data_IF_913161655509
#
_entry.id   IF_913161655509
#
_cell.length_a   1.000
_cell.length_b   1.000
_cell.length_c   1.000
_cell.angle_alpha   90.00
_cell.angle_beta   90.00
_cell.angle_gamma   90.00
#
_symmetry.space_group_name_H-M   'P 1'
#
loop_
_entity.id
_entity.type
_entity.pdbx_description
1 polymer ?
#
# COMPACT_ATOMS: atom_id res chain seq x y z
N UNK A 1 -2.71 -1.07 26.89
CA UNK A 1 -1.92 -1.52 25.98
C UNK A 1 -2.21 -3.00 25.38
N UNK A 2 -3.05 -3.17 24.15
CA UNK A 2 -3.36 -4.20 24.01
C UNK A 2 -2.81 -5.49 23.64
N UNK A 3 -2.06 -6.44 24.65
CA UNK A 3 -1.40 -7.40 23.92
C UNK A 3 -2.26 -8.34 23.83
N UNK A 4 -2.39 -8.93 22.10
CA UNK A 4 -2.77 -10.05 21.75
C UNK A 4 -2.49 -11.31 22.88
N UNK A 5 -2.94 -12.57 22.49
CA UNK A 5 -3.15 -13.42 23.82
C UNK A 5 -1.96 -14.46 23.56
N UNK A 6 -1.11 -13.61 22.68
CA UNK A 6 0.30 -14.72 21.97
C UNK A 6 1.30 -13.46 22.08
N UNK A 7 1.32 -12.93 22.80
CA UNK A 7 2.59 -11.93 23.27
C UNK A 7 3.28 -10.99 22.17
N UNK A 8 2.94 -11.07 21.06
CA UNK A 8 3.32 -10.36 20.03
C UNK A 8 2.48 -8.58 20.23
N UNK A 9 3.45 -7.66 20.15
CA UNK A 9 2.38 -6.30 20.11
C UNK A 9 2.08 -5.65 18.63
N UNK A 10 0.96 -5.83 18.55
CA UNK A 10 0.34 -5.33 16.99
C UNK A 10 0.04 -3.52 17.20
N UNK A 11 0.39 -3.19 15.96
CA UNK A 11 0.16 -1.95 16.20
C UNK A 11 -0.23 -1.42 14.75
N UNK A 12 -1.09 -0.22 14.62
CA UNK A 12 -1.70 0.58 13.90
C UNK A 12 -0.71 1.73 14.06
N UNK A 13 -0.59 2.66 12.87
CA UNK A 13 0.33 3.67 12.64
C UNK A 13 0.57 5.11 12.22
N UNK A 14 0.46 5.98 12.51
CA UNK A 14 0.33 7.43 10.96
C UNK A 14 1.79 7.29 10.52
N UNK A 15 1.89 7.55 9.30
CA UNK A 15 2.45 8.27 8.79
C UNK A 15 2.22 9.11 7.68
N UNK A 16 3.02 10.23 7.59
CA UNK A 16 2.98 11.34 6.55
C UNK A 16 4.07 11.58 5.50
N UNK A 17 3.51 11.88 4.27
CA UNK A 17 4.02 12.32 3.30
C UNK A 17 4.24 10.71 2.16
N UNK A 18 5.55 10.76 1.09
CA UNK A 18 5.29 9.89 0.11
C UNK A 18 6.04 8.78 0.45
N UNK A 19 4.82 7.62 0.47
CA UNK A 19 4.85 6.45 0.75
C UNK A 19 5.86 5.55 -0.01
N UNK A 20 6.85 6.29 -1.25
CA UNK A 20 7.42 5.41 -1.65
C UNK A 20 9.03 6.15 -0.92
N UNK A 21 8.76 7.03 0.13
CA UNK A 21 10.41 7.09 0.45
C UNK A 21 10.56 6.99 1.82
N UNK A 22 9.18 5.99 2.53
CA UNK A 22 8.91 5.73 3.88
C UNK A 22 10.04 4.14 4.13
N UNK A 23 11.11 4.79 5.15
CA UNK A 23 11.85 3.76 5.62
C UNK A 23 12.06 2.88 6.88
N UNK A 24 12.20 1.63 6.92
CA UNK A 24 11.96 0.75 7.85
C UNK A 24 10.88 -0.41 7.72
N UNK A 25 10.06 -0.62 6.54
CA UNK A 25 8.63 -0.50 5.61
C UNK A 25 9.17 -1.76 5.29
N UNK A 26 8.84 -3.01 5.56
CA UNK A 26 9.01 -4.02 4.16
C UNK A 26 8.02 -4.24 3.32
N UNK A 27 6.84 -3.94 3.09
CA UNK A 27 5.72 -3.43 1.75
C UNK A 27 5.28 -2.59 1.67
N UNK A 28 5.07 -1.37 1.18
CA UNK A 28 4.52 -0.87 0.67
C UNK A 28 2.92 -0.78 -0.40
N UNK A 29 1.88 -0.34 0.23
CA UNK A 29 0.85 -0.52 -0.58
C UNK A 29 0.20 0.58 -2.39
N UNK A 30 -0.06 0.19 -3.04
CA UNK A 30 -0.28 0.75 -4.41
C UNK A 30 -2.01 0.55 -4.38
N UNK A 31 -2.75 1.88 -4.61
CA UNK A 31 -3.94 1.54 -4.93
C UNK A 31 -4.51 1.25 -6.27
N UNK A 32 -4.81 0.27 -6.78
CA UNK A 32 -4.89 0.42 -8.30
C UNK A 32 -5.88 0.23 -8.68
N UNK A 33 -6.11 0.05 -10.02
CA UNK A 33 -7.04 0.23 -10.96
C UNK A 33 -7.53 -1.21 -11.74
N UNK A 34 -8.14 -1.77 -11.89
CA UNK A 34 -8.56 -3.21 -12.64
C UNK A 34 -8.13 -3.21 -14.33
N UNK A 35 -7.19 -2.15 -14.44
CA UNK A 35 -6.04 -2.68 -15.87
C UNK A 35 -4.58 -3.01 -15.30
N UNK A 36 -4.51 -2.84 -13.87
CA UNK A 36 -3.30 -3.17 -13.24
C UNK A 36 -2.31 -1.69 -14.50
N UNK A 37 -3.08 -0.77 -14.37
CA UNK A 37 -2.37 0.28 -15.16
C UNK A 37 -1.54 1.51 -14.13
N UNK A 38 -0.31 1.42 -13.97
CA UNK A 38 0.65 2.36 -12.96
C UNK A 38 0.48 3.62 -13.79
N UNK A 39 0.06 4.73 -12.96
CA UNK A 39 0.29 6.13 -13.00
C UNK A 39 1.16 6.34 -13.52
N UNK A 40 2.24 7.39 -14.61
CA UNK A 40 3.15 7.96 -15.27
C UNK A 40 3.99 8.62 -14.13
N UNK A 41 5.09 8.55 -13.89
CA UNK A 41 5.84 9.05 -12.77
C UNK A 41 5.92 10.41 -12.31
N UNK A 42 5.34 11.53 -13.28
CA UNK A 42 5.23 12.66 -12.91
C UNK A 42 3.59 13.11 -12.50
N UNK A 43 3.09 12.20 -12.14
CA UNK A 43 1.31 12.26 -11.86
C UNK A 43 1.73 12.67 -9.97
N UNK A 44 0.67 13.40 -9.80
CA UNK A 44 0.65 13.61 -8.43
C UNK A 44 -0.31 12.82 -7.47
N UNK A 45 0.17 11.07 -7.52
CA UNK A 45 -0.70 10.07 -7.04
C UNK A 45 0.24 9.18 -6.50
N UNK A 46 -0.48 8.30 -5.56
CA UNK A 46 0.78 7.03 -4.57
C UNK A 46 1.50 5.82 -5.95
N UNK A 47 0.70 5.87 -6.83
CA UNK A 47 0.42 5.03 -7.90
C UNK A 47 1.91 5.67 -8.71
N UNK A 48 1.80 7.06 -8.90
CA UNK A 48 3.29 7.82 -9.80
C UNK A 48 3.88 7.43 -9.08
N UNK A 49 3.99 8.32 -7.65
CA UNK A 49 5.66 7.82 -7.04
C UNK A 49 6.54 6.79 -6.48
N UNK A 50 5.12 5.94 -6.41
CA UNK A 50 5.68 4.42 -6.29
C UNK A 50 6.64 4.18 -7.74
N UNK A 51 5.91 4.14 -8.54
CA UNK A 51 6.31 4.18 -9.80
C UNK A 51 7.83 5.00 -10.46
N UNK A 52 8.03 6.08 -9.81
CA UNK A 52 8.78 7.31 -9.85
C UNK A 52 10.25 6.39 -9.25
N UNK A 53 9.60 6.12 -8.40
CA UNK A 53 11.04 5.56 -6.81
C UNK A 53 11.26 4.45 -7.25
N UNK A 54 10.46 3.18 -7.63
CA UNK A 54 10.68 2.16 -8.56
C UNK A 54 11.34 1.75 -9.40
N UNK A 55 11.18 2.76 -10.22
CA UNK A 55 11.99 3.13 -11.53
C UNK A 55 13.51 2.66 -11.27
N UNK A 56 13.89 2.63 -12.28
CA UNK A 56 15.83 2.90 -12.85
C UNK A 56 16.01 3.98 -13.45
N UNK A 57 16.93 5.13 -13.87
CA UNK A 57 16.76 6.04 -14.57
C UNK A 57 18.76 6.01 -15.17
N UNK A 58 18.56 6.61 -16.12
CA UNK A 58 19.59 6.83 -17.01
C UNK A 58 19.73 8.28 -17.47
N UNK A 59 20.95 8.88 -17.75
CA UNK A 59 21.51 10.04 -18.25
C UNK A 59 21.13 9.98 -19.56
N UNK A 60 20.19 11.62 -20.20
CA UNK A 60 20.02 10.61 -21.87
C UNK A 60 21.27 11.54 -22.49
N UNK A 61 21.98 10.53 -23.69
CA UNK A 61 23.04 10.74 -24.30
C UNK A 61 23.21 11.92 -25.33
N UNK A 62 21.88 12.54 -25.77
CA UNK A 62 21.75 13.34 -26.24
C UNK A 62 21.50 14.91 -25.52
N UNK A 63 21.35 14.98 -23.95
CA UNK A 63 21.14 15.75 -23.27
C UNK A 63 21.46 15.64 -21.88
N UNK A 64 22.91 15.77 -21.25
CA UNK A 64 23.24 15.29 -20.19
C UNK A 64 22.65 15.65 -18.67
N UNK A 65 22.14 16.80 -19.08
CA UNK A 65 20.93 17.83 -18.15
C UNK A 65 19.52 16.49 -17.89
N UNK A 66 19.15 15.85 -18.64
CA UNK A 66 17.72 15.33 -18.53
C UNK A 66 18.03 13.67 -18.25
N UNK A 67 17.45 13.43 -17.77
CA UNK A 67 17.22 11.51 -17.28
C UNK A 67 15.91 10.70 -18.29
N UNK A 68 15.94 9.89 -18.70
CA UNK A 68 14.84 8.70 -18.59
C UNK A 68 14.71 7.87 -18.24
N UNK A 69 13.67 7.26 -17.55
CA UNK A 69 13.50 5.78 -17.41
C UNK A 69 14.36 5.01 -17.94
N UNK A 70 15.31 4.10 -17.36
CA UNK A 70 15.72 2.63 -18.43
C UNK A 70 14.77 1.60 -18.19
N UNK A 71 14.46 1.39 -16.43
CA UNK A 71 13.44 0.23 -16.78
C UNK A 71 12.28 0.47 -15.90
N UNK A 72 11.13 -0.40 -16.16
CA UNK A 72 9.52 0.24 -15.50
C UNK A 72 9.47 -1.57 -14.85
N UNK A 73 10.35 -1.89 -13.74
CA UNK A 73 9.79 -3.02 -13.34
C UNK A 73 8.44 -3.50 -12.58
N UNK A 74 7.76 -2.74 -12.04
CA UNK A 74 7.00 -2.96 -11.67
C UNK A 74 5.98 -3.09 -12.52
N UNK A 75 5.57 -2.03 -13.47
CA UNK A 75 5.06 -2.52 -14.71
C UNK A 75 5.00 -3.52 -15.48
N UNK A 76 6.25 -3.87 -15.94
CA UNK A 76 6.10 -5.42 -16.68
C UNK A 76 5.83 -6.73 -15.80
N UNK A 77 5.90 -6.48 -14.49
CA UNK A 77 5.49 -7.30 -13.82
C UNK A 77 4.12 -7.56 -13.62
N UNK A 78 3.73 -5.83 -13.71
CA UNK A 78 2.01 -6.29 -13.51
C UNK A 78 1.13 -6.34 -15.24
N UNK A 79 1.84 -5.99 -16.29
CA UNK A 79 1.44 -6.76 -17.56
C UNK A 79 1.30 -7.85 -17.81
N UNK A 80 2.45 -8.80 -17.20
CA UNK A 80 2.75 -10.21 -16.80
C UNK A 80 1.16 -10.96 -16.40
N UNK A 81 1.04 -10.11 -15.09
CA UNK A 81 -0.19 -10.66 -14.40
C UNK A 81 -1.17 -10.32 -14.97
N UNK A 82 -1.35 -9.58 -15.28
CA UNK A 82 -2.77 -9.05 -16.30
C UNK A 82 -2.88 -9.85 -17.81
N UNK A 83 -1.96 -10.22 -18.33
CA UNK A 83 -1.64 -11.20 -19.67
C UNK A 83 -2.33 -12.76 -19.00
N UNK A 84 -2.10 -12.77 -17.75
CA UNK A 84 -2.94 -14.49 -17.51
C UNK A 84 -3.93 -14.23 -16.36
N UNK A 85 -4.66 -13.37 -16.53
CA UNK A 85 -6.15 -13.07 -15.46
C UNK A 85 -6.67 -12.78 -16.51
N UNK A 86 -7.80 -13.41 -16.83
CA UNK A 86 -9.43 -12.94 -17.62
C UNK A 86 -9.84 -12.27 -16.98
N UNK A 87 -9.89 -11.92 -15.27
CA UNK A 87 -10.62 -11.05 -14.95
C UNK A 87 -10.12 -10.10 -14.03
N UNK A 88 -9.90 -9.16 -13.37
CA UNK A 88 -9.30 -8.41 -11.69
C UNK A 88 -10.31 -7.73 -11.54
N UNK A 89 -10.82 -7.70 -10.40
CA UNK A 89 -11.54 -7.19 -9.87
C UNK A 89 -11.52 -6.39 -8.57
N UNK A 90 -12.18 -5.33 -7.82
CA UNK A 90 -12.20 -4.55 -6.71
C UNK A 90 -11.70 -5.43 -5.70
N UNK A 91 -10.79 -5.51 -4.96
CA UNK A 91 -10.36 -6.88 -3.81
C UNK A 91 -9.21 -7.59 -4.21
N UNK A 92 -8.85 -7.26 -5.44
CA UNK A 92 -7.85 -8.29 -5.71
C UNK A 92 -6.44 -7.76 -5.31
N UNK A 93 -5.70 -8.82 -5.34
CA UNK A 93 -4.62 -8.16 -4.60
C UNK A 93 -3.42 -8.73 -5.04
N UNK A 94 -2.22 -7.87 -5.42
CA UNK A 94 -1.00 -8.91 -6.46
C UNK A 94 0.81 -7.89 -5.58
N UNK A 95 1.23 -9.01 -5.76
CA UNK A 95 2.63 -8.26 -4.80
C UNK A 95 3.60 -8.28 -6.77
N UNK A 96 4.39 -7.72 -6.85
CA UNK A 96 5.43 -7.06 -7.81
C UNK A 96 6.38 -7.23 -6.62
N UNK A 97 7.91 -7.31 -7.13
CA UNK A 97 9.35 -6.62 -6.38
C UNK A 97 9.33 -5.59 -6.19
N UNK A 98 10.21 -5.36 -5.72
CA UNK A 98 10.08 -3.47 -4.91
C UNK A 98 11.33 -2.41 -6.29
N UNK A 99 11.66 -3.37 -7.28
CA UNK A 99 12.36 -2.13 -8.15
C UNK A 99 13.66 -1.76 -7.26
N UNK A 100 14.01 -0.85 -8.03
CA UNK A 100 14.77 0.26 -7.55
C UNK A 100 14.73 0.57 -5.39
N UNK A 101 13.53 0.11 -4.85
CA UNK A 101 13.29 0.59 -3.75
C UNK A 101 14.09 0.01 -2.20
N UNK A 102 14.22 -1.38 -3.44
CA UNK A 102 14.42 -2.18 -3.14
C UNK A 102 16.10 -2.34 -1.59
N UNK A 103 16.70 -1.54 -2.89
CA UNK A 103 18.41 -0.71 -2.47
C UNK A 103 18.32 0.09 -1.67
N UNK A 104 17.43 1.14 -1.63
CA UNK A 104 17.74 2.51 -1.08
C UNK A 104 16.59 2.18 -0.01
N UNK A 105 15.49 1.58 0.17
CA UNK A 105 15.02 2.04 1.52
C UNK A 105 14.29 0.41 2.22
N UNK A 106 15.08 -0.61 1.44
CA UNK A 106 14.87 -1.53 1.81
C UNK A 106 14.08 -2.39 1.61
N UNK A 107 12.49 -1.58 0.93
CA UNK A 107 11.27 -2.45 0.79
C UNK A 107 11.63 -3.53 -0.01
N UNK A 108 10.53 -4.35 0.84
CA UNK A 108 11.14 -6.04 0.29
C UNK A 108 9.75 -6.38 -1.28
N UNK A 109 8.70 -5.70 -1.38
CA UNK A 109 8.00 -6.03 -2.00
C UNK A 109 7.09 -4.47 -2.38
N UNK A 110 6.04 -4.85 -3.59
CA UNK A 110 4.95 -3.91 -3.76
C UNK A 110 3.67 -4.36 -3.74
N UNK A 111 2.98 -4.00 -3.04
CA UNK A 111 1.58 -4.80 -2.62
C UNK A 111 0.62 -3.75 -3.57
N UNK A 112 -0.05 -4.64 -4.59
CA UNK A 112 -0.88 -3.71 -5.29
C UNK A 112 -2.28 -4.40 -5.72
N UNK A 113 -3.20 -3.33 -4.71
CA UNK A 113 -4.37 -3.56 -4.30
C UNK A 113 -5.69 -2.85 -5.28
N UNK A 114 -6.75 -3.54 -5.87
CA UNK A 114 -7.56 -3.22 -6.46
C UNK A 114 -8.34 -2.65 -6.17
N UNK A 115 -8.56 -1.58 -6.26
CA UNK A 115 -9.42 -0.33 -5.84
C UNK A 115 -10.28 0.22 -6.17
N UNK A 116 -10.15 0.41 -7.59
CA UNK A 116 -10.67 1.52 -8.69
C UNK A 116 -11.51 0.24 -9.54
N UNK A 117 -12.49 0.58 -10.26
CA UNK A 117 -12.89 -0.34 -11.42
C UNK A 117 -12.63 0.92 -12.61
N UNK A 118 -11.67 0.63 -13.73
CA UNK A 118 -11.42 1.43 -14.77
C UNK A 118 -12.42 0.75 -16.07
N UNK A 119 -12.81 1.66 -16.05
CA UNK A 119 -13.88 1.34 -17.34
C UNK A 119 -14.05 3.06 -18.35
N UNK A 120 -15.16 3.36 -18.97
CA UNK A 120 -15.32 5.03 -19.37
C UNK A 120 -14.80 6.00 -18.40
N UNK A 121 -15.28 5.18 -16.72
CA UNK A 121 -14.40 6.28 -16.09
C UNK A 121 -14.02 5.49 -15.01
N UNK A 122 -13.39 6.22 -13.80
CA UNK A 122 -12.86 5.71 -12.71
C UNK A 122 -14.30 5.56 -11.56
N UNK A 123 -14.39 4.31 -11.07
CA UNK A 123 -15.66 4.02 -10.80
C UNK A 123 -14.59 3.33 -9.30
N UNK A 124 -14.74 3.95 -8.00
CA UNK A 124 -14.11 3.94 -6.88
C UNK A 124 -14.91 2.87 -6.18
N UNK A 125 -14.36 1.36 -5.49
CA UNK A 125 -15.03 0.43 -4.40
C UNK A 125 -15.84 1.36 -3.40
N UNK A 126 -17.09 0.43 -3.08
CA UNK A 126 -18.12 1.50 -1.97
C UNK A 126 -16.95 1.40 -0.76
N UNK A 127 -17.23 2.15 0.35
CA UNK A 127 -16.39 2.04 1.41
C UNK A 127 -16.65 0.65 2.37
N UNK A 128 -17.68 0.34 2.37
CA UNK A 128 -17.73 -1.47 2.73
C UNK A 128 -16.49 -2.60 1.49
N UNK A 129 -16.19 -2.22 0.73
CA UNK A 129 -15.19 -3.21 -0.76
C UNK A 129 -14.11 -2.33 -0.14
N UNK A 130 -13.48 -1.38 -0.30
CA UNK A 130 -12.25 -0.47 0.84
C UNK A 130 -11.99 -0.83 1.80
N UNK A 131 -12.80 -1.07 2.75
CA UNK A 131 -12.44 -1.91 4.34
C UNK A 131 -12.44 -3.90 4.18
N UNK A 132 -12.78 -4.05 3.21
CA UNK A 132 -12.51 -5.31 2.75
C UNK A 132 -10.85 -5.62 2.08
N UNK A 133 -11.46 -4.98 1.12
CA UNK A 133 -9.34 -4.58 1.05
C UNK A 133 -8.31 -4.72 2.05
N UNK A 134 -8.41 -4.12 3.02
CA UNK A 134 -7.99 -4.35 3.75
C UNK A 134 -7.94 -5.40 4.44
N UNK A 135 -8.61 -6.22 4.71
CA UNK A 135 -8.86 -7.41 5.54
C UNK A 135 -7.86 -8.42 4.33
N UNK A 136 -8.41 -8.00 2.98
CA UNK A 136 -7.79 -9.59 1.99
C UNK A 136 -6.55 -9.05 2.19
N UNK A 137 -5.95 -7.52 2.15
CA UNK A 137 -4.26 -7.35 1.97
C UNK A 137 -3.81 -8.11 3.09
N UNK A 138 -4.30 -7.71 4.27
CA UNK A 138 -3.64 -8.64 5.86
C UNK A 138 -3.66 -10.15 5.67
N UNK A 139 -4.75 -10.87 5.26
CA UNK A 139 -4.71 -11.94 4.57
C UNK A 139 -3.94 -12.64 3.71
N UNK A 140 -3.48 -12.18 2.56
CA UNK A 140 -2.63 -12.35 1.23
C UNK A 140 -1.40 -12.08 1.97
N UNK A 141 -0.78 -11.29 2.73
CA UNK A 141 0.26 -10.89 3.16
C UNK A 141 0.70 -12.26 3.96
N UNK A 142 -0.23 -12.99 5.14
CA UNK A 142 -0.61 -13.90 5.91
C UNK A 142 0.32 -14.92 4.92
N UNK A 143 -0.66 -15.14 4.05
CA UNK A 143 -0.39 -16.22 3.11
C UNK A 143 0.80 -16.45 2.16
N UNK A 144 1.42 -15.27 2.01
CA UNK A 144 2.58 -14.85 1.39
C UNK A 144 3.93 -15.46 2.14
N UNK A 145 3.98 -14.89 3.24
CA UNK A 145 4.43 -15.63 4.46
C UNK A 145 4.68 -17.12 4.57
N UNK A 146 3.77 -17.63 4.47
CA UNK A 146 3.44 -18.88 4.87
C UNK A 146 3.62 -19.74 3.81
N UNK A 147 3.66 -19.44 2.33
CA UNK A 147 3.93 -19.54 1.16
C UNK A 147 5.12 -19.92 0.36
N UNK A 148 5.15 -18.79 0.58
CA UNK A 148 7.11 -18.66 -0.37
C UNK A 148 8.28 -18.62 0.86
N UNK A 149 9.33 -19.63 0.17
CA UNK A 149 10.34 -19.81 0.42
C UNK A 149 11.30 -18.05 1.34
N UNK A 150 11.20 -17.26 0.30
CA UNK A 150 12.00 -16.13 0.80
C UNK A 150 11.06 -15.41 1.90
N UNK A 151 9.60 -15.46 2.31
CA UNK A 151 8.92 -14.60 3.53
C UNK A 151 8.97 -15.49 4.46
N UNK A 152 8.94 -17.10 4.34
CA UNK A 152 8.97 -17.82 5.57
C UNK A 152 10.12 -18.15 6.39
N UNK A 153 11.24 -17.49 6.05
CA UNK A 153 12.60 -17.63 6.68
C UNK A 153 12.80 -15.88 7.33
N UNK A 154 11.90 -15.18 6.07
CA UNK A 154 11.72 -13.52 6.92
C UNK A 154 10.76 -13.23 6.73
N UNK A 155 9.92 -13.21 7.29
CA UNK A 155 8.20 -12.70 7.25
C UNK A 155 8.16 -11.35 6.92
N UNK A 156 7.08 -10.60 6.01
CA UNK A 156 6.37 -9.80 6.37
C UNK A 156 6.06 -9.43 7.49
N UNK A 157 6.30 -7.95 8.53
CA UNK A 157 5.79 -7.67 9.55
C UNK A 157 4.83 -6.82 9.58
N UNK A 158 6.07 -5.29 8.26
CA UNK A 158 5.62 -4.17 8.49
C UNK A 158 5.09 -3.44 7.49
N UNK A 159 4.02 -2.88 6.99
CA UNK A 159 3.36 -2.33 5.88
C UNK A 159 3.06 -0.96 5.85
N UNK A 160 2.82 -0.21 4.72
CA UNK A 160 2.21 0.82 4.66
C UNK A 160 1.21 1.15 3.64
N UNK A 161 -0.08 1.90 3.74
CA UNK A 161 -1.45 1.80 3.60
C UNK A 161 -1.55 3.05 3.20
N UNK A 162 -1.69 3.61 1.95
CA UNK A 162 -2.29 4.68 1.82
C UNK A 162 -3.78 4.70 1.80
N UNK A 163 -4.40 5.74 2.06
CA UNK A 163 -6.06 5.83 2.35
C UNK A 163 -6.87 5.57 0.19
N UNK A 164 -7.39 4.50 0.41
CA UNK A 164 -7.72 3.89 -0.75
C UNK A 164 -8.80 5.25 -1.24
N UNK A 165 -8.55 4.91 -2.79
CA UNK A 165 -9.59 5.36 -3.76
C UNK A 165 -10.15 6.99 -3.45
N UNK A 166 -8.66 7.41 -3.01
CA UNK A 166 -9.41 9.00 -2.60
C UNK A 166 -8.46 10.10 -3.87
N UNK A 167 -8.00 9.43 -4.79
CA UNK A 167 -7.09 10.29 -5.51
C UNK A 167 -8.13 10.81 -6.70
N UNK A 168 -7.54 10.99 -8.42
CA UNK A 168 -8.28 11.14 -8.90
C UNK A 168 -9.56 10.70 -9.23
N UNK A 169 -10.52 11.04 -9.82
CA UNK A 169 -11.63 10.00 -9.76
C UNK A 169 -12.18 9.00 -8.39
N UNK A 170 -11.69 9.58 -7.50
CA UNK A 170 -11.65 8.82 -5.95
C UNK A 170 -12.99 8.92 -5.22
N UNK A 171 -13.52 8.61 -4.52
CA UNK A 171 -14.28 8.97 -3.36
C UNK A 171 -13.74 10.45 -3.38
N UNK A 172 -14.67 11.20 -2.60
CA UNK A 172 -14.73 12.27 -2.19
C UNK A 172 -14.84 12.71 -0.66
N UNK A 173 -15.46 12.06 0.30
CA UNK A 173 -15.21 12.05 1.64
C UNK A 173 -14.16 10.93 1.84
N UNK A 174 -13.31 11.69 2.28
CA UNK A 174 -11.89 10.66 2.98
C UNK A 174 -12.27 9.94 3.93
N UNK A 175 -12.62 10.26 5.56
CA UNK A 175 -13.24 10.23 6.40
C UNK A 175 -13.88 8.86 6.74
N UNK A 176 -15.08 8.55 5.75
CA UNK A 176 -15.73 7.17 6.17
C UNK A 176 -15.12 5.87 5.59
N UNK A 177 -14.06 6.45 4.69
CA UNK A 177 -12.82 5.49 4.17
C UNK A 177 -11.86 5.46 5.04
N UNK A 178 -11.44 6.01 5.16
CA UNK A 178 -10.27 5.94 6.23
C UNK A 178 -11.00 5.21 7.53
N UNK A 179 -11.89 5.50 8.05
CA UNK A 179 -12.20 5.01 9.29
C UNK A 179 -12.57 3.04 9.29
N UNK A 180 -13.06 3.32 8.01
CA UNK A 180 -13.34 1.88 7.20
C UNK A 180 -12.09 1.13 7.42
N UNK A 181 -10.88 1.74 6.74
CA UNK A 181 -10.03 0.81 6.85
C UNK A 181 -9.25 0.79 7.83
N UNK A 182 -8.86 1.27 8.84
CA UNK A 182 -8.54 1.35 10.44
C UNK A 182 -9.14 0.31 11.15
N UNK A 183 -10.50 0.50 11.22
CA UNK A 183 -11.25 -0.46 11.65
C UNK A 183 -10.95 -1.62 11.43
N UNK A 184 -10.85 -2.35 10.04
CA UNK A 184 -10.44 -3.56 9.24
C UNK A 184 -9.55 -3.64 9.96
N UNK A 185 -8.59 -3.34 9.54
CA UNK A 185 -6.92 -3.92 10.68
C UNK A 185 -6.73 -3.97 11.68
N UNK A 186 -7.52 -3.07 12.70
CA UNK A 186 -8.04 -3.76 14.27
C UNK A 186 -8.40 -4.88 13.83
N UNK A 187 -9.70 -5.02 13.57
CA UNK A 187 -10.25 -6.36 13.80
C UNK A 187 -9.39 -7.21 13.00
N UNK A 188 -9.05 -7.00 12.37
CA UNK A 188 -8.11 -8.60 11.22
C UNK A 188 -7.08 -8.83 12.69
N UNK A 189 -5.50 -7.67 13.06
CA UNK A 189 -4.78 -7.50 14.39
C UNK A 189 -4.96 -8.55 15.21
N UNK A 190 -6.26 -7.70 15.92
CA UNK A 190 -7.15 -8.40 17.08
C UNK A 190 -7.64 -9.98 16.77
N UNK A 191 -8.43 -10.39 15.45
CA UNK A 191 -9.27 -11.51 15.49
C UNK A 191 -8.14 -12.66 15.22
N UNK A 192 -6.80 -12.21 14.60
CA UNK A 192 -5.81 -12.81 14.18
C UNK A 192 -4.49 -12.79 15.14
N UNK A 193 -4.42 -14.20 15.91
CA UNK A 193 -3.07 -14.12 16.78
C UNK A 193 -1.98 -14.47 16.15
N UNK A 194 -1.94 -15.04 14.85
CA UNK A 194 -0.90 -15.95 14.39
C UNK A 194 -0.86 -15.31 13.25
N UNK A 195 -1.36 -13.96 13.10
CA UNK A 195 -0.63 -13.36 12.13
C UNK A 195 0.87 -12.66 12.18
N UNK A 196 1.53 -12.63 11.32
CA UNK A 196 2.91 -12.30 11.27
C UNK A 196 2.79 -10.89 11.24
N UNK A 197 2.23 -9.74 10.53
CA UNK A 197 1.94 -8.63 10.56
C UNK A 197 2.17 -8.38 11.54
N UNK A 198 2.92 -7.07 12.28
CA UNK A 198 3.31 -6.41 13.59
C UNK A 198 2.63 -4.97 13.84
N UNK A 199 3.01 -4.51 12.53
CA UNK A 199 2.72 -2.76 12.12
C UNK A 199 1.67 -2.62 11.19
N UNK A 200 0.97 -1.56 10.86
CA UNK A 200 0.67 -1.37 9.55
C UNK A 200 0.33 0.43 9.81
N UNK A 201 0.84 0.78 9.16
CA UNK A 201 1.06 2.43 8.75
C UNK A 201 -0.15 2.59 7.56
N UNK A 202 -1.00 3.91 8.34
CA UNK A 202 -1.60 4.58 7.30
C UNK A 202 -1.06 5.98 7.06
N UNK A 203 -1.28 5.63 5.45
CA UNK A 203 -0.18 6.87 5.08
C UNK A 203 -1.13 8.17 4.71
N UNK A 204 -1.08 9.34 5.06
CA UNK A 204 -1.87 10.90 4.93
C UNK A 204 -0.43 11.42 3.96
N UNK A 205 -1.02 10.51 2.78
CA UNK A 205 -0.25 11.25 1.26
C UNK A 205 -0.32 12.38 0.88
N UNK A 206 -1.47 13.37 1.42
CA UNK A 206 -1.92 14.49 1.53
C UNK A 206 -2.49 15.67 2.72
N UNK A 207 -2.09 16.74 2.82
CA UNK A 207 -1.99 16.89 4.26
C UNK A 207 -3.70 16.98 4.68
N UNK A 208 -4.90 16.72 3.60
CA UNK A 208 -6.52 16.42 4.25
C UNK A 208 -5.93 14.97 4.57
N UNK A 209 -5.90 13.92 3.82
CA UNK A 209 -6.33 12.66 4.42
C UNK A 209 -5.25 12.70 5.87
N UNK A 210 -4.42 13.48 5.70
CA UNK A 210 -2.93 13.01 7.13
C UNK A 210 -4.21 13.42 8.06
N UNK A 211 -4.75 14.97 8.55
CA UNK A 211 -5.55 15.15 9.40
C UNK A 211 -6.52 14.21 9.40
N UNK A 212 -7.55 13.92 8.60
CA UNK A 212 -8.32 12.69 8.78
C UNK A 212 -8.09 11.50 9.25
N UNK A 213 -6.68 11.18 8.89
CA UNK A 213 -6.28 10.23 9.52
C UNK A 213 -5.90 10.25 11.26
N UNK A 214 -5.26 11.10 11.15
CA UNK A 214 -4.60 11.49 12.31
C UNK A 214 -5.96 11.74 14.03
N UNK A 215 -7.13 12.12 13.52
CA UNK A 215 -8.42 12.83 14.03
C UNK A 215 -8.76 11.52 14.04
N UNK A 216 -8.64 10.47 13.76
CA UNK A 216 -9.44 8.99 13.45
C UNK A 216 -8.53 8.33 14.63
N UNK A 217 -7.38 8.00 14.17
CA UNK A 217 -6.14 7.92 15.19
C UNK A 217 -6.14 8.07 16.58
N UNK A 218 -6.17 9.54 17.23
CA UNK A 218 -6.83 9.89 18.17
C UNK A 218 -7.89 9.82 19.30
N UNK A 219 -8.77 8.99 18.73
CA UNK A 219 -10.06 8.23 18.88
C UNK A 219 -9.70 7.02 19.70
N UNK A 220 -8.53 6.34 19.32
CA UNK A 220 -8.18 5.12 19.67
C UNK A 220 -7.27 5.47 20.88
N UNK A 221 -7.24 4.10 21.53
CA UNK A 221 -6.73 3.77 22.80
C UNK A 221 -5.05 3.89 22.06
N UNK A 222 -4.38 4.81 23.31
CA UNK A 222 -3.41 5.45 23.05
C UNK A 222 -2.22 4.47 23.21
N UNK A 223 -2.32 3.32 23.53
CA UNK A 223 -1.56 2.01 23.67
C UNK A 223 -1.11 1.30 22.27
N UNK A 224 -1.94 1.89 21.16
CA UNK A 224 -1.85 1.00 20.24
C UNK A 224 -1.27 1.85 19.17
N UNK A 225 -0.97 3.18 19.24
CA UNK A 225 -0.43 3.95 18.09
C UNK A 225 1.04 4.32 18.18
N UNK A 226 1.49 3.87 16.67
CA UNK A 226 3.27 4.74 16.91
C UNK A 226 3.08 6.07 15.83
N UNK A 227 3.95 7.29 15.68
CA UNK A 227 3.33 7.74 14.67
C UNK A 227 5.01 8.21 14.44
N UNK A 228 5.28 7.93 12.84
CA UNK A 228 6.39 8.16 12.02
C UNK A 228 5.84 9.44 11.10
N UNK A 229 6.82 10.17 11.23
CA UNK A 229 6.99 11.93 10.40
C UNK A 229 7.83 11.32 9.23
N UNK A 230 7.82 11.47 8.13
CA UNK A 230 9.03 11.12 6.73
C UNK A 230 8.78 12.34 6.32
#
# INVERSE_FOLDING_TARGET
MKRTKDGKNKYIALAMGNIALLGGIDAIVNSENTKLDMDRPQEKSVSAAINRYASTWRIMQNNPSEFEIDKELLKEELRKIRKTRANIEIGDIFHTSSGALADNLKIRCVLHVVTVGLGRNYVPGSYIQLGRCVTNLLTYVDQLNKSKKTYKLNPITTLAIPIFATGKGGIASITPVAQRMVDRAIDYLECTATSYVDTVYFVGYVEDAYRELRAILETLDKDVIKVQDV
#
